data_IF_035949644285
#
_entry.id   IF_035949644285
#
_cell.length_a   1.000
_cell.length_b   1.000
_cell.length_c   1.000
_cell.angle_alpha   90.00
_cell.angle_beta   90.00
_cell.angle_gamma   90.00
#
_symmetry.space_group_name_H-M   'P 1'
#
loop_
_entity.id
_entity.type
_entity.pdbx_description
1 polymer ?
#
# COMPACT_ATOMS: atom_id res chain seq x y z
N UNK A 1 -4.47 70.05 -21.41
CA UNK A 1 -5.53 70.30 -20.14
C UNK A 1 -6.14 68.65 -20.11
N UNK A 2 -5.28 68.20 -19.04
CA UNK A 2 -5.45 67.07 -18.43
C UNK A 2 -6.62 67.04 -17.63
N UNK A 3 -7.80 65.79 -17.84
CA UNK A 3 -8.29 65.63 -16.74
C UNK A 3 -8.51 63.98 -16.74
N UNK A 4 -7.94 63.65 -15.10
CA UNK A 4 -7.87 62.66 -14.53
C UNK A 4 -9.46 62.20 -13.94
N UNK A 5 -10.05 61.14 -13.68
CA UNK A 5 -11.03 60.20 -12.78
C UNK A 5 -11.76 59.19 -13.92
N UNK A 6 -12.13 58.20 -13.61
CA UNK A 6 -12.35 57.44 -12.06
C UNK A 6 -12.30 56.02 -12.55
N UNK A 7 -11.44 55.45 -11.37
CA UNK A 7 -11.45 53.68 -11.59
C UNK A 7 -13.03 53.19 -12.18
N UNK A 8 -12.45 52.54 -12.95
CA UNK A 8 -13.70 51.18 -12.79
C UNK A 8 -13.39 50.03 -12.26
N UNK A 9 -13.98 50.45 -10.91
CA UNK A 9 -14.42 49.09 -10.22
C UNK A 9 -15.36 47.76 -10.84
N UNK A 10 -14.70 47.01 -11.25
CA UNK A 10 -15.32 45.85 -11.43
C UNK A 10 -16.55 45.40 -10.23
N UNK A 11 -17.80 45.67 -10.04
CA UNK A 11 -19.06 44.89 -9.46
C UNK A 11 -18.70 43.22 -10.23
N UNK A 12 -18.88 42.31 -9.45
CA UNK A 12 -19.71 41.22 -9.37
C UNK A 12 -19.66 40.42 -10.73
N UNK A 13 -18.46 39.93 -11.09
CA UNK A 13 -18.39 37.97 -11.67
C UNK A 13 -18.34 37.15 -10.09
N UNK A 14 -19.44 37.07 -9.43
CA UNK A 14 -19.64 35.86 -8.50
C UNK A 14 -18.69 34.78 -9.35
N UNK A 15 -17.61 34.24 -8.30
CA UNK A 15 -16.99 32.51 -9.15
C UNK A 15 -17.99 32.21 -8.48
N UNK A 16 -17.84 31.48 -10.55
CA UNK A 16 -18.85 30.32 -10.35
C UNK A 16 -17.96 29.33 -9.29
N UNK A 17 -18.90 28.85 -8.21
CA UNK A 17 -18.48 27.61 -7.63
C UNK A 17 -18.77 26.79 -8.57
N UNK A 18 -17.72 26.30 -8.97
CA UNK A 18 -17.83 24.89 -10.49
C UNK A 18 -17.96 23.89 -8.25
N UNK A 19 -19.74 23.53 -9.15
CA UNK A 19 -19.20 22.88 -7.84
C UNK A 19 -18.89 21.43 -7.89
N UNK A 20 -17.61 21.31 -6.83
CA UNK A 20 -17.05 19.79 -6.84
C UNK A 20 -17.80 18.75 -7.70
N UNK A 21 -17.81 18.37 -8.72
CA UNK A 21 -18.41 17.29 -9.31
C UNK A 21 -17.54 16.26 -8.44
N UNK A 22 -18.86 15.77 -7.71
CA UNK A 22 -18.16 14.65 -6.44
C UNK A 22 -17.89 13.47 -7.36
N UNK A 23 -16.32 13.75 -7.33
CA UNK A 23 -15.96 12.72 -8.95
C UNK A 23 -16.38 11.48 -8.30
N UNK A 24 -16.67 10.60 -9.24
CA UNK A 24 -17.24 9.46 -8.93
C UNK A 24 -16.37 8.23 -8.56
N UNK A 25 -15.10 8.73 -9.23
CA UNK A 25 -13.95 7.22 -8.33
C UNK A 25 -13.43 8.01 -7.18
N UNK A 26 -13.65 8.92 -6.42
CA UNK A 26 -12.87 9.58 -5.44
C UNK A 26 -13.55 8.40 -3.99
N UNK A 27 -14.33 7.90 -4.30
CA UNK A 27 -15.02 6.37 -3.34
C UNK A 27 -13.97 4.95 -3.71
N UNK A 28 -13.60 5.04 -4.98
CA UNK A 28 -12.71 3.58 -5.69
C UNK A 28 -11.08 4.04 -5.15
N UNK A 29 -11.05 5.52 -5.07
CA UNK A 29 -9.60 5.91 -5.11
C UNK A 29 -9.33 5.31 -3.09
N UNK A 30 -10.38 5.66 -2.19
CA UNK A 30 -9.93 5.59 -0.88
C UNK A 30 -10.26 4.18 -0.40
N UNK A 31 -11.29 3.20 -1.69
CA UNK A 31 -11.37 1.20 -1.11
C UNK A 31 -10.19 1.20 -1.72
N UNK A 32 -8.89 1.54 -2.98
CA UNK A 32 -7.96 1.21 -3.13
C UNK A 32 -6.45 1.58 -2.15
N UNK A 33 -6.82 2.48 -1.52
CA UNK A 33 -5.85 2.38 -0.45
C UNK A 33 -6.13 2.10 0.92
N UNK A 34 -7.29 1.28 1.31
CA UNK A 34 -7.95 0.67 2.47
C UNK A 34 -7.19 -0.84 2.09
N UNK A 35 -6.80 -1.41 0.62
CA UNK A 35 -6.28 -2.67 0.50
C UNK A 35 -4.53 -2.28 0.52
N UNK A 36 -3.98 -2.05 1.48
CA UNK A 36 -2.51 -2.06 1.93
C UNK A 36 -2.68 -2.73 2.52
N UNK A 37 -1.89 -3.96 2.46
CA UNK A 37 -1.16 -4.87 3.05
C UNK A 37 -0.37 -4.11 4.68
N UNK A 38 -0.85 -5.21 5.59
CA UNK A 38 0.32 -4.98 6.57
C UNK A 38 0.92 -6.01 7.19
N UNK A 39 1.88 -5.04 7.16
CA UNK A 39 3.37 -6.50 7.27
C UNK A 39 3.71 -6.55 8.66
N UNK A 40 3.98 -7.67 9.89
CA UNK A 40 4.37 -7.71 10.81
C UNK A 40 5.34 -8.80 10.83
N UNK A 41 6.02 -8.64 12.01
CA UNK A 41 7.19 -9.81 12.23
C UNK A 41 6.21 -10.73 14.08
N UNK A 42 6.07 -11.54 13.95
CA UNK A 42 5.85 -12.24 15.73
C UNK A 42 6.42 -13.72 16.12
N UNK A 43 6.49 -13.84 17.14
CA UNK A 43 7.16 -15.39 17.26
C UNK A 43 8.09 -16.41 16.34
N UNK A 44 8.74 -15.54 15.83
CA UNK A 44 9.74 -15.95 14.26
C UNK A 44 9.04 -16.09 13.00
N UNK A 45 7.66 -15.51 12.89
CA UNK A 45 6.63 -15.66 11.77
C UNK A 45 6.74 -14.19 11.10
N UNK A 46 7.05 -14.37 9.86
CA UNK A 46 6.85 -13.47 9.20
C UNK A 46 5.06 -13.45 8.74
N UNK A 47 4.20 -12.46 9.01
CA UNK A 47 3.02 -12.07 8.52
C UNK A 47 2.57 -11.30 7.81
N UNK A 48 1.72 -11.56 6.98
CA UNK A 48 1.26 -9.87 6.13
C UNK A 48 -0.50 -10.14 5.98
N UNK A 49 -1.20 -8.86 6.25
CA UNK A 49 -2.68 -8.96 6.27
C UNK A 49 -3.44 -8.19 4.94
N UNK A 50 -3.78 -8.73 4.28
CA UNK A 50 -4.71 -7.74 3.50
C UNK A 50 -5.93 -7.87 3.38
N UNK A 51 -6.83 -6.91 4.17
CA UNK A 51 -8.35 -6.66 3.94
C UNK A 51 -8.96 -6.61 2.35
N UNK A 52 -9.52 -7.79 2.44
CA UNK A 52 -10.22 -8.71 1.02
C UNK A 52 -11.39 -8.82 1.11
N UNK A 53 -12.28 -8.12 2.37
CA UNK A 53 -13.96 -8.20 2.51
C UNK A 53 -14.35 -8.14 1.23
N UNK A 54 -14.20 -7.25 0.20
CA UNK A 54 -14.64 -7.01 -1.07
C UNK A 54 -14.72 -8.12 -2.16
N UNK A 55 -13.92 -9.69 -1.77
CA UNK A 55 -14.05 -11.01 -2.59
C UNK A 55 -14.52 -11.79 -1.96
N UNK A 56 -15.02 -12.73 -2.77
CA UNK A 56 -15.44 -13.93 -2.22
C UNK A 56 -13.84 -15.19 -1.92
N UNK A 57 -13.93 -15.80 -0.66
CA UNK A 57 -12.79 -16.40 -1.22
C UNK A 57 -12.52 -17.46 -2.27
N UNK A 58 -13.66 -18.15 -2.86
CA UNK A 58 -12.86 -18.56 -4.34
C UNK A 58 -13.14 -17.72 -5.57
N UNK A 59 -12.84 -16.56 -4.87
CA UNK A 59 -12.41 -14.80 -6.38
C UNK A 59 -11.06 -14.55 -5.71
N UNK A 60 -10.30 -15.60 -5.33
CA UNK A 60 -8.99 -14.83 -4.19
C UNK A 60 -7.99 -15.97 -4.53
N UNK A 61 -7.12 -15.66 -4.97
CA UNK A 61 -5.49 -17.05 -5.37
C UNK A 61 -4.41 -16.29 -5.05
N UNK A 62 -3.83 -16.73 -3.99
CA UNK A 62 -2.39 -16.87 -3.47
C UNK A 62 -1.50 -17.72 -4.35
N UNK A 63 -0.74 -17.07 -4.71
CA UNK A 63 0.86 -17.69 -5.40
C UNK A 63 2.31 -17.08 -4.78
N UNK A 64 3.15 -18.26 -5.13
CA UNK A 64 4.41 -17.55 -5.23
C UNK A 64 5.43 -18.02 -6.26
N UNK A 65 5.91 -17.10 -6.60
CA UNK A 65 5.98 -16.95 -8.54
C UNK A 65 7.82 -16.33 -8.07
N UNK A 66 8.53 -17.12 -8.07
CA UNK A 66 10.03 -16.76 -7.76
C UNK A 66 10.25 -16.54 -6.21
N UNK A 67 10.70 -15.58 -6.19
CA UNK A 67 10.96 -15.09 -4.64
C UNK A 67 9.96 -14.19 -4.39
N UNK A 68 8.60 -14.22 -4.83
CA UNK A 68 7.61 -13.05 -4.70
C UNK A 68 6.27 -14.11 -4.15
N UNK A 69 5.97 -12.93 -3.60
CA UNK A 69 4.09 -13.84 -3.18
C UNK A 69 3.45 -12.55 -4.22
N UNK A 70 2.47 -13.37 -4.59
CA UNK A 70 1.53 -12.48 -5.63
C UNK A 70 -0.50 -12.66 -4.97
N UNK A 71 -0.66 -11.90 -4.18
CA UNK A 71 -2.16 -12.40 -4.38
C UNK A 71 -2.97 -11.51 -5.26
N UNK A 72 -3.75 -12.27 -5.49
CA UNK A 72 -4.73 -11.73 -6.67
C UNK A 72 -6.46 -11.59 -6.41
N UNK A 73 -7.29 -11.20 -6.50
CA UNK A 73 -8.70 -10.85 -6.51
C UNK A 73 -9.38 -10.32 -7.73
N UNK A 74 -10.37 -11.42 -8.18
CA UNK A 74 -11.20 -11.01 -9.42
C UNK A 74 -12.62 -11.06 -9.07
N UNK A 75 -13.27 -9.88 -8.92
CA UNK A 75 -15.01 -9.58 -8.71
C UNK A 75 -15.50 -9.07 -10.05
N UNK A 76 -16.63 -9.73 -10.42
CA UNK A 76 -17.65 -9.38 -11.22
C UNK A 76 -18.95 -9.56 -11.03
N UNK A 77 -20.25 -8.48 -10.49
CA UNK A 77 -21.13 -8.58 -10.43
C UNK A 77 -22.31 -7.69 -11.17
N UNK A 78 -23.35 -8.13 -12.14
CA UNK A 78 -24.30 -7.94 -12.81
C UNK A 78 -25.31 -7.54 -12.20
N UNK A 79 -25.85 -6.34 -12.01
CA UNK A 79 -27.29 -5.69 -11.79
C UNK A 79 -27.87 -4.92 -12.89
N UNK A 80 -29.12 -4.99 -12.61
CA UNK A 80 -30.42 -4.17 -12.92
C UNK A 80 -29.85 -2.66 -13.81
N UNK A 81 -29.26 -2.21 -13.25
CA UNK A 81 -28.67 -0.12 -12.89
C UNK A 81 -27.27 -0.54 -13.86
N UNK A 82 -26.38 -1.67 -14.35
CA UNK A 82 -24.99 -2.20 -14.56
C UNK A 82 -24.26 -3.28 -13.96
N UNK A 83 -22.52 -2.73 -14.37
CA UNK A 83 -22.11 -3.86 -14.02
C UNK A 83 -21.00 -3.37 -12.84
N UNK A 84 -20.27 -3.83 -12.24
CA UNK A 84 -19.19 -3.89 -11.14
C UNK A 84 -18.13 -4.59 -11.14
N UNK A 85 -16.92 -4.46 -11.93
CA UNK A 85 -15.81 -4.93 -12.02
C UNK A 85 -14.79 -5.03 -10.89
N UNK A 86 -14.35 -5.24 -9.99
CA UNK A 86 -13.23 -5.37 -9.40
C UNK A 86 -11.93 -5.98 -8.98
N UNK A 87 -10.44 -5.73 -9.80
CA UNK A 87 -9.39 -6.60 -9.85
C UNK A 87 -8.62 -5.84 -8.45
N UNK A 88 -8.13 -6.82 -7.86
CA UNK A 88 -7.15 -6.55 -7.05
C UNK A 88 -5.58 -7.42 -7.29
N UNK A 89 -4.66 -6.90 -7.39
CA UNK A 89 -3.29 -7.69 -7.58
C UNK A 89 -2.39 -6.82 -6.59
N UNK A 90 -1.97 -7.40 -5.77
CA UNK A 90 -0.58 -6.81 -4.89
C UNK A 90 0.47 -8.09 -5.04
N UNK A 91 1.89 -7.85 -5.47
CA UNK A 91 3.02 -8.82 -5.69
C UNK A 91 3.91 -8.06 -4.44
N UNK A 92 4.63 -9.02 -3.50
CA UNK A 92 5.52 -8.56 -2.66
C UNK A 92 6.60 -9.60 -2.62
N UNK A 93 8.16 -9.12 -2.77
CA UNK A 93 8.70 -9.55 -2.59
C UNK A 93 9.44 -10.44 -1.41
N UNK A 94 9.25 -11.78 -1.00
CA UNK A 94 9.88 -12.33 0.22
C UNK A 94 11.44 -12.13 0.58
N UNK A 95 11.35 -11.81 2.05
CA UNK A 95 12.58 -11.20 2.38
C UNK A 95 13.40 -12.85 2.74
N UNK A 96 14.73 -11.99 2.26
CA UNK A 96 15.69 -13.11 2.78
C UNK A 96 15.73 -14.34 3.32
N UNK A 97 15.50 -13.39 4.66
CA UNK A 97 15.39 -14.20 5.70
C UNK A 97 14.11 -15.00 6.16
N UNK A 98 12.94 -15.01 5.50
CA UNK A 98 11.96 -15.47 5.53
C UNK A 98 12.07 -16.79 4.51
N UNK A 99 11.46 -18.24 4.69
CA UNK A 99 11.44 -19.87 4.45
C UNK A 99 10.59 -19.65 3.52
N UNK A 100 10.49 -20.00 2.08
CA UNK A 100 9.77 -19.54 1.32
C UNK A 100 8.55 -21.06 1.14
N UNK A 101 9.32 -22.24 1.33
CA UNK A 101 8.29 -23.37 1.58
C UNK A 101 7.77 -23.41 3.29
N UNK A 102 7.94 -22.84 3.63
CA UNK A 102 6.63 -22.38 5.14
C UNK A 102 5.57 -21.08 4.78
N UNK A 103 5.56 -21.14 3.55
CA UNK A 103 4.47 -19.67 3.66
C UNK A 103 2.95 -20.79 3.53
N UNK A 104 2.32 -20.25 4.21
CA UNK A 104 0.86 -20.60 4.38
C UNK A 104 0.14 -19.13 4.29
N UNK A 105 -1.23 -19.35 4.12
CA UNK A 105 -2.70 -18.24 3.81
C UNK A 105 -4.01 -19.03 4.72
N UNK A 106 -4.27 -17.65 5.07
CA UNK A 106 -6.05 -18.14 5.41
C UNK A 106 -6.53 -16.79 5.88
N UNK A 107 -7.76 -17.21 5.27
CA UNK A 107 -8.90 -16.10 5.25
C UNK A 107 -9.78 -16.02 6.34
N UNK A 108 -9.62 -15.16 7.18
CA UNK A 108 -10.63 -14.86 8.32
C UNK A 108 -12.43 -14.91 7.73
N UNK A 109 -13.20 -15.10 8.98
CA UNK A 109 -14.77 -15.42 8.38
C UNK A 109 -14.85 -13.26 8.43
N UNK A 110 -13.87 -12.62 8.71
CA UNK A 110 -14.39 -10.76 8.38
C UNK A 110 -13.41 -10.53 6.53
N UNK A 111 -13.29 -11.68 6.21
CA UNK A 111 -12.62 -11.29 4.72
C UNK A 111 -11.59 -10.84 5.09
N UNK A 112 -10.40 -10.64 5.60
CA UNK A 112 -8.99 -10.14 6.22
C UNK A 112 -8.45 -11.86 5.19
N UNK A 113 -7.90 -11.64 4.37
CA UNK A 113 -6.37 -12.97 4.28
C UNK A 113 -5.41 -12.44 4.94
N UNK A 114 -4.94 -13.73 5.10
CA UNK A 114 -3.37 -13.64 6.15
C UNK A 114 -2.44 -14.73 5.50
N UNK A 115 -0.84 -14.05 5.17
CA UNK A 115 0.14 -14.96 4.35
C UNK A 115 1.22 -14.97 5.28
N UNK A 116 1.46 -16.37 6.14
CA UNK A 116 2.07 -16.46 6.94
C UNK A 116 3.39 -17.05 6.78
N UNK A 117 4.71 -16.75 7.05
CA UNK A 117 5.83 -17.91 6.56
C UNK A 117 6.58 -17.77 8.13
N UNK A 118 7.57 -18.98 8.02
CA UNK A 118 8.63 -18.99 9.40
C UNK A 118 9.83 -17.99 8.98
N UNK A 119 10.67 -17.32 9.85
CA UNK A 119 11.56 -16.73 9.74
C UNK A 119 12.93 -17.94 10.14
N UNK A 120 13.33 -18.05 9.03
CA UNK A 120 14.73 -18.52 9.22
C UNK A 120 15.68 -18.29 10.40
N UNK A 121 15.73 -19.36 11.02
CA UNK A 121 16.69 -19.32 12.34
C UNK A 121 18.02 -18.84 11.94
N UNK A 122 18.47 -17.58 12.78
CA UNK A 122 20.03 -17.56 12.22
C UNK A 122 20.86 -18.55 12.71
N UNK A 123 22.01 -18.72 11.46
CA UNK A 123 22.52 -19.88 11.97
C UNK A 123 23.80 -18.77 12.68
N UNK A 124 24.10 -19.42 13.96
CA UNK A 124 24.64 -18.56 14.90
C UNK A 124 26.24 -18.12 14.55
N UNK A 125 26.44 -17.77 13.99
CA UNK A 125 28.28 -17.03 13.55
C UNK A 125 27.86 -15.98 14.24
N UNK A 126 28.35 -15.89 15.50
CA UNK A 126 28.81 -14.82 16.79
C UNK A 126 30.01 -13.78 15.56
N UNK A 127 29.71 -12.82 14.73
CA UNK A 127 30.23 -12.23 13.93
C UNK A 127 30.29 -10.36 14.46
N UNK A 128 30.50 -10.87 16.05
CA UNK A 128 30.12 -9.26 16.57
C UNK A 128 31.56 -8.78 16.16
N UNK A 129 31.37 -7.82 15.31
CA UNK A 129 32.63 -7.20 15.10
C UNK A 129 32.62 -5.13 15.77
N UNK A 130 33.55 -4.90 16.70
CA UNK A 130 33.24 -3.85 16.66
C UNK A 130 33.99 -3.07 16.25
N UNK A 131 33.10 -1.84 15.83
CA UNK A 131 33.28 -0.78 14.77
C UNK A 131 33.55 0.71 15.98
N UNK A 132 35.36 0.90 15.56
CA UNK A 132 34.99 2.49 17.11
C UNK A 132 34.80 3.13 15.72
N UNK A 133 34.35 4.41 16.36
CA UNK A 133 34.17 5.50 16.11
C UNK A 133 34.99 6.28 15.77
N UNK A 134 35.65 7.07 14.51
CA UNK A 134 36.38 8.45 14.21
C UNK A 134 36.45 9.44 14.58
N UNK A 135 37.06 10.29 15.33
CA UNK A 135 36.87 11.45 15.30
C UNK A 135 37.73 12.07 14.06
N UNK A 136 36.82 12.91 13.28
CA UNK A 136 37.72 13.18 12.14
C UNK A 136 37.93 14.84 12.60
N UNK A 137 39.86 15.07 13.31
CA UNK A 137 39.91 16.40 13.54
C UNK A 137 40.42 16.63 11.78
N UNK A 138 39.69 17.77 11.59
CA UNK A 138 40.14 18.46 10.21
C UNK A 138 41.01 19.19 10.81
N UNK A 139 42.65 18.92 10.16
CA UNK A 139 43.86 19.64 10.31
C UNK A 139 43.29 20.81 9.59
N UNK A 140 43.49 22.05 10.12
CA UNK A 140 43.52 23.79 9.18
C UNK A 140 44.98 23.74 8.77
N UNK A 141 45.18 23.57 7.69
CA UNK A 141 46.56 24.04 7.25
C UNK A 141 46.34 25.69 7.05
N UNK A 142 47.58 26.16 8.04
CA UNK A 142 48.00 27.65 8.00
C UNK A 142 49.18 27.54 8.53
#
# INVERSE_FOLDING_TARGET
MALLLSDAFFPGLSPLRLRRRRDPFAGLFEELHSMHSRVSRKDGDFLVSFKTSEFAPEELEVNVVGDSIVVEGKHSSESENGSIERHFCQKMLIPSDVDPESIQSALDSNGNLSVSARIKKPSVEDGKRNIPIGINAETEQK
#
